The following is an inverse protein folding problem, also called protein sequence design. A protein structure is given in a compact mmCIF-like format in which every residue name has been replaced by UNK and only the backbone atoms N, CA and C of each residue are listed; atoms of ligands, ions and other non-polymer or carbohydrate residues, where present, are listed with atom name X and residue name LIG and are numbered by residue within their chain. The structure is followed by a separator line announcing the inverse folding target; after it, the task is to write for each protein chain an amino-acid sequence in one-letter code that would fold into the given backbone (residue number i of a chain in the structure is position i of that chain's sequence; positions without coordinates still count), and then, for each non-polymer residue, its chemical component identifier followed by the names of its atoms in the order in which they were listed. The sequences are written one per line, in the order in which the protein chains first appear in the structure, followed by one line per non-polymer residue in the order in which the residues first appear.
data_IF_269976109096
#
_entry.id   IF_269976109096
#
_cell.length_a   1.000
_cell.length_b   1.000
_cell.length_c   1.000
_cell.angle_alpha   90.00
_cell.angle_beta   90.00
_cell.angle_gamma   90.00
#
_symmetry.space_group_name_H-M   'P 1'
#
loop_
_entity.id
_entity.type
_entity.pdbx_description
1 polymer ?
#
# COMPACT_ATOMS: atom_id res chain seq x y z
N UNK A 1 76.47 9.01 -52.15
CA UNK A 1 75.59 8.29 -52.29
C UNK A 1 74.62 8.98 -50.61
N UNK A 2 73.41 9.83 -51.05
CA UNK A 2 73.35 10.38 -50.02
C UNK A 2 71.89 9.91 -49.45
N UNK A 3 71.46 9.22 -48.60
CA UNK A 3 69.89 8.80 -47.88
C UNK A 3 68.88 9.42 -48.12
N UNK A 4 67.85 9.57 -48.51
CA UNK A 4 66.86 10.53 -48.13
C UNK A 4 66.14 10.07 -46.84
N UNK A 5 65.26 11.48 -46.97
CA UNK A 5 64.48 11.88 -45.53
C UNK A 5 63.71 10.45 -45.00
N UNK A 6 63.68 10.37 -43.75
CA UNK A 6 62.38 9.61 -43.11
C UNK A 6 61.45 10.49 -42.89
N UNK A 7 59.88 10.21 -43.31
CA UNK A 7 59.21 10.63 -42.95
C UNK A 7 58.73 10.68 -41.84
N UNK A 8 57.53 11.76 -41.00
CA UNK A 8 57.82 11.55 -39.30
C UNK A 8 55.78 10.43 -39.50
N UNK A 9 56.38 9.77 -38.21
CA UNK A 9 55.83 9.00 -37.66
C UNK A 9 54.45 9.82 -37.61
N UNK A 10 53.33 9.07 -37.77
CA UNK A 10 52.04 9.98 -37.12
C UNK A 10 51.63 9.34 -36.02
N UNK A 11 50.85 10.77 -35.02
CA UNK A 11 50.61 11.34 -33.60
C UNK A 11 50.40 9.95 -33.11
N UNK A 12 50.41 9.54 -32.03
CA UNK A 12 49.82 8.30 -30.77
C UNK A 12 48.24 8.69 -31.12
N UNK A 13 47.60 7.57 -31.19
CA UNK A 13 46.25 7.77 -30.44
C UNK A 13 46.04 7.91 -29.17
N UNK A 14 45.32 9.07 -28.71
CA UNK A 14 44.62 8.87 -27.05
C UNK A 14 43.92 7.75 -26.85
N UNK A 15 44.17 7.65 -25.67
CA UNK A 15 43.77 6.39 -25.07
C UNK A 15 42.29 6.82 -24.82
N UNK A 16 41.52 5.83 -25.11
CA UNK A 16 40.27 5.60 -25.74
C UNK A 16 39.56 6.04 -24.04
N UNK A 17 38.85 6.81 -23.22
CA UNK A 17 38.39 6.79 -21.98
C UNK A 17 37.36 5.52 -21.32
N UNK A 18 37.59 5.89 -20.25
CA UNK A 18 36.71 4.80 -19.89
C UNK A 18 35.18 4.03 -20.82
N UNK A 19 34.89 3.56 -21.10
CA UNK A 19 33.60 3.54 -21.40
C UNK A 19 32.45 3.52 -20.63
N UNK A 20 31.71 3.95 -20.65
CA UNK A 20 30.15 3.96 -19.54
C UNK A 20 29.79 2.46 -19.59
N UNK A 21 29.17 2.22 -18.55
CA UNK A 21 29.07 1.26 -17.68
C UNK A 21 28.01 0.95 -18.91
N UNK A 22 27.80 -0.20 -19.25
CA UNK A 22 26.36 -0.82 -19.65
C UNK A 22 25.21 -1.00 -19.31
N UNK A 23 24.46 -0.32 -19.96
CA UNK A 23 22.69 -0.42 -19.79
C UNK A 23 22.43 -1.04 -19.32
N UNK A 24 21.97 -1.05 -17.92
CA UNK A 24 21.47 -2.17 -17.20
C UNK A 24 20.09 -2.89 -18.22
N UNK A 25 20.60 -4.28 -18.28
CA UNK A 25 19.84 -5.34 -19.37
C UNK A 25 18.25 -5.33 -18.98
N UNK A 26 17.29 -4.85 -19.30
CA UNK A 26 16.42 -5.01 -18.99
C UNK A 26 16.03 -6.41 -18.95
N UNK A 27 14.98 -6.84 -17.33
CA UNK A 27 14.81 -7.73 -16.44
C UNK A 27 13.97 -8.71 -17.48
N UNK A 28 14.74 -10.27 -16.71
CA UNK A 28 13.68 -11.21 -17.65
C UNK A 28 11.92 -11.29 -17.16
N UNK A 29 11.08 -10.21 -16.98
CA UNK A 29 10.10 -9.58 -16.57
C UNK A 29 9.46 -8.93 -18.03
N UNK A 30 10.37 -8.16 -18.49
CA UNK A 30 9.54 -7.64 -19.70
C UNK A 30 9.03 -8.64 -20.55
N UNK A 31 9.29 -9.97 -20.83
CA UNK A 31 8.48 -11.01 -21.40
C UNK A 31 7.43 -11.71 -21.11
N UNK A 32 7.26 -11.51 -20.43
CA UNK A 32 5.56 -11.62 -19.38
C UNK A 32 4.77 -11.03 -19.38
N UNK A 33 4.99 -9.58 -19.85
CA UNK A 33 3.37 -8.39 -19.22
C UNK A 33 2.81 -8.36 -20.32
N UNK A 34 1.93 -8.41 -20.50
CA UNK A 34 0.52 -7.44 -21.53
C UNK A 34 0.36 -6.11 -21.20
N UNK A 35 0.65 -5.73 -22.38
CA UNK A 35 0.42 -4.15 -22.65
C UNK A 35 -0.41 -3.48 -23.06
N UNK A 36 -1.29 -3.16 -22.27
CA UNK A 36 -3.10 -2.75 -22.83
C UNK A 36 -2.64 -1.02 -23.32
N UNK A 37 -2.75 -0.28 -24.83
CA UNK A 37 -2.61 1.33 -24.62
C UNK A 37 -4.27 1.74 -24.97
N UNK A 38 -4.08 2.93 -23.80
CA UNK A 38 -5.84 3.22 -23.77
C UNK A 38 -6.16 4.18 -25.28
N UNK A 39 -6.80 3.72 -25.61
CA UNK A 39 -7.32 4.60 -26.83
C UNK A 39 -8.22 5.91 -26.51
N UNK A 40 -8.46 6.70 -27.39
CA UNK A 40 -9.41 7.66 -27.06
C UNK A 40 -10.88 7.31 -26.94
N UNK A 41 -11.60 5.91 -27.34
CA UNK A 41 -12.80 5.61 -26.90
C UNK A 41 -12.75 5.18 -25.14
N UNK A 42 -11.33 4.71 -24.65
CA UNK A 42 -11.53 4.20 -23.37
C UNK A 42 -10.79 5.37 -22.34
N UNK A 43 -10.69 6.47 -22.64
CA UNK A 43 -10.50 7.62 -21.99
C UNK A 43 -11.41 8.02 -21.18
N UNK A 44 -11.37 8.45 -19.98
CA UNK A 44 -11.98 8.77 -18.32
C UNK A 44 -13.07 7.24 -17.93
N UNK A 45 -12.96 6.33 -18.47
CA UNK A 45 -12.93 5.41 -18.09
C UNK A 45 -11.93 4.58 -16.60
N UNK A 46 -13.07 4.38 -15.60
CA UNK A 46 -12.41 3.61 -14.44
C UNK A 46 -11.53 2.18 -15.10
N UNK A 47 -9.92 2.22 -14.53
CA UNK A 47 -9.65 0.79 -14.85
C UNK A 47 -9.75 -0.16 -14.69
N UNK A 48 -10.72 -0.55 -13.45
CA UNK A 48 -12.05 -1.69 -13.67
C UNK A 48 -12.42 -2.16 -14.89
N UNK A 49 -13.22 -1.02 -15.25
CA UNK A 49 -14.03 -1.62 -16.31
C UNK A 49 -13.39 -1.39 -17.89
N UNK A 50 -12.18 -0.94 -17.76
CA UNK A 50 -11.02 -0.96 -19.22
C UNK A 50 -10.52 -2.46 -18.97
N UNK A 51 -10.05 -2.91 -17.75
CA UNK A 51 -9.14 -4.58 -17.44
C UNK A 51 -10.48 -5.29 -18.08
N UNK A 52 -12.13 -4.82 -17.18
CA UNK A 52 -12.76 -6.01 -17.65
C UNK A 52 -13.20 -5.94 -18.90
N UNK A 53 -13.23 -5.12 -20.08
CA UNK A 53 -13.79 -5.06 -20.99
C UNK A 53 -12.25 -6.10 -22.19
N UNK A 54 -11.26 -5.11 -21.71
CA UNK A 54 -10.09 -5.60 -22.76
C UNK A 54 -9.84 -6.79 -22.26
N UNK A 55 -9.99 -7.58 -20.89
CA UNK A 55 -9.10 -8.83 -20.81
C UNK A 55 -10.43 -10.10 -21.12
N UNK A 56 -11.46 -9.44 -21.25
CA UNK A 56 -12.93 -10.62 -20.96
C UNK A 56 -12.87 -11.12 -19.66
N UNK A 57 -12.81 -10.13 -18.97
CA UNK A 57 -12.93 -10.35 -17.26
C UNK A 57 -13.77 -9.79 -16.84
N UNK A 58 -15.20 -10.58 -15.66
CA UNK A 58 -15.60 -10.19 -15.17
C UNK A 58 -15.21 -8.52 -14.04
N UNK A 59 -16.24 -7.75 -13.53
CA UNK A 59 -15.83 -6.41 -12.92
C UNK A 59 -15.21 -7.09 -11.46
N UNK A 60 -15.92 -8.33 -11.28
CA UNK A 60 -15.27 -8.52 -9.86
C UNK A 60 -13.84 -9.05 -10.04
N UNK A 61 -13.26 -9.62 -10.85
CA UNK A 61 -11.99 -10.65 -11.18
C UNK A 61 -11.03 -9.20 -11.69
N UNK A 62 -11.55 -8.30 -12.67
CA UNK A 62 -11.04 -7.23 -12.98
C UNK A 62 -10.27 -6.48 -11.82
N UNK A 63 -11.27 -6.44 -10.70
CA UNK A 63 -11.27 -5.33 -9.12
C UNK A 63 -10.39 -6.17 -8.55
N UNK A 64 -10.14 -7.73 -8.35
CA UNK A 64 -9.68 -8.77 -7.75
C UNK A 64 -7.85 -8.60 -7.90
N UNK A 65 -8.23 -8.67 -9.50
CA UNK A 65 -6.61 -8.27 -10.51
C UNK A 65 -5.93 -6.82 -9.63
N UNK A 66 -6.83 -5.60 -9.26
CA UNK A 66 -6.51 -4.65 -9.07
C UNK A 66 -6.05 -4.35 -7.74
N UNK A 67 -6.77 -5.08 -6.84
CA UNK A 67 -6.27 -5.07 -5.17
C UNK A 67 -4.84 -5.88 -4.99
N UNK A 68 -4.86 -7.02 -5.76
CA UNK A 68 -3.59 -7.64 -5.77
C UNK A 68 -2.52 -7.02 -6.26
N UNK A 69 -2.60 -6.09 -6.65
CA UNK A 69 -1.62 -4.88 -7.13
C UNK A 69 -0.61 -5.55 -7.98
N UNK A 70 -1.55 -5.62 -9.16
CA UNK A 70 -0.39 -6.86 -10.39
C UNK A 70 -1.27 -5.77 -11.62
N UNK A 71 -1.31 -4.64 -11.53
CA UNK A 71 -1.80 -3.34 -12.50
C UNK A 71 -0.78 -2.10 -12.23
N UNK A 72 -0.27 -1.81 -13.47
CA UNK A 72 0.60 -0.83 -13.85
C UNK A 72 0.02 0.08 -15.10
N UNK A 73 -0.30 1.46 -14.47
CA UNK A 73 -0.66 2.55 -15.55
C UNK A 73 0.55 3.88 -15.25
N UNK A 74 1.67 3.56 -16.73
CA UNK A 74 2.41 4.01 -17.38
C UNK A 74 3.24 3.73 -16.20
N UNK A 75 3.90 2.56 -15.60
CA UNK A 75 5.01 1.86 -14.99
C UNK A 75 4.82 1.85 -13.09
N UNK A 76 3.42 2.93 -12.98
CA UNK A 76 2.85 3.18 -11.35
C UNK A 76 2.18 2.42 -11.37
N UNK A 77 2.67 1.26 -10.31
CA UNK A 77 1.17 0.82 -9.90
C UNK A 77 -0.20 1.51 -9.24
N UNK A 78 -1.57 0.95 -10.13
CA UNK A 78 -2.43 0.94 -9.70
C UNK A 78 -3.41 0.32 -8.77
N UNK A 79 -3.73 0.55 -7.80
CA UNK A 79 -4.86 -0.54 -7.20
C UNK A 79 -5.89 0.03 -6.78
N UNK A 80 -6.56 1.36 -7.42
CA UNK A 80 -7.53 2.02 -7.11
C UNK A 80 -8.50 1.43 -8.17
N UNK A 81 -9.61 0.36 -8.26
CA UNK A 81 -10.74 0.28 -9.11
C UNK A 81 -11.60 1.53 -10.07
N UNK A 82 -11.22 2.63 -9.17
CA UNK A 82 -11.93 3.75 -10.20
C UNK A 82 -10.74 5.08 -10.98
N UNK A 83 -9.62 4.63 -10.49
CA UNK A 83 -8.44 5.07 -11.37
C UNK A 83 -8.82 5.21 -13.07
N UNK A 84 -9.33 6.57 -13.14
CA UNK A 84 -9.32 7.11 -14.61
C UNK A 84 -8.51 7.56 -15.71
N UNK A 85 -8.42 6.85 -16.90
CA UNK A 85 -7.54 6.54 -17.60
C UNK A 85 -7.73 7.47 -18.84
N UNK A 86 -6.58 7.83 -19.02
CA UNK A 86 -5.92 8.92 -20.25
C UNK A 86 -5.67 8.17 -21.44
N UNK A 87 -5.83 9.10 -22.37
CA UNK A 87 -5.74 8.64 -23.96
C UNK A 87 -4.35 8.46 -24.01
N UNK A 88 -3.82 7.11 -24.44
CA UNK A 88 -1.86 7.11 -24.16
C UNK A 88 -1.67 6.28 -22.79
N UNK A 89 -2.02 6.68 -22.08
CA UNK A 89 -1.98 5.40 -20.97
C UNK A 89 -1.64 4.20 -21.48
N UNK A 90 -0.01 3.27 -21.03
CA UNK A 90 -0.31 2.25 -21.10
C UNK A 90 -0.26 1.41 -19.83
N UNK A 91 -1.24 0.30 -19.98
CA UNK A 91 -1.56 0.01 -18.62
C UNK A 91 -1.02 -1.60 -19.13
N UNK A 92 0.20 -1.96 -17.93
CA UNK A 92 0.59 -2.87 -18.15
C UNK A 92 0.21 -4.10 -16.83
N UNK A 93 -0.15 -5.51 -17.51
CA UNK A 93 -0.57 -6.76 -16.40
C UNK A 93 0.18 -8.00 -16.79
N UNK A 94 1.42 -8.55 -15.62
CA UNK A 94 1.20 -10.20 -16.06
C UNK A 94 0.51 -11.18 -16.36
N UNK A 95 1.11 -12.11 -17.70
CA UNK A 95 0.13 -12.79 -18.39
C UNK A 95 -0.35 -14.00 -17.17
N UNK A 96 0.61 -14.19 -16.31
CA UNK A 96 0.31 -15.15 -15.57
C UNK A 96 -1.22 -14.96 -14.50
N UNK A 97 -0.89 -13.45 -14.05
CA UNK A 97 -2.24 -12.84 -13.10
C UNK A 97 -3.47 -13.13 -14.64
N UNK A 98 -3.62 -12.51 -15.76
CA UNK A 98 -4.56 -12.00 -16.61
C UNK A 98 -4.84 -14.20 -16.55
N UNK A 99 -3.93 -14.96 -16.69
CA UNK A 99 -4.45 -16.46 -17.00
C UNK A 99 -5.27 -17.03 -15.74
N UNK A 100 -5.13 -16.42 -14.60
CA UNK A 100 -5.52 -17.08 -13.06
C UNK A 100 -7.06 -16.67 -13.20
N UNK A 101 -6.65 -15.39 -13.51
CA UNK A 101 -8.25 -14.61 -13.80
C UNK A 101 -9.17 -15.47 -14.31
N UNK A 102 -8.54 -16.01 -15.88
CA UNK A 102 -9.70 -16.57 -16.42
C UNK A 102 -10.15 -18.03 -15.97
N UNK A 103 -8.88 -18.66 -15.78
CA UNK A 103 -9.69 -20.02 -15.21
C UNK A 103 -10.22 -20.17 -13.96
N UNK A 104 -10.60 -19.09 -13.08
CA UNK A 104 -11.81 -18.52 -11.84
C UNK A 104 -13.16 -18.19 -12.86
N UNK A 105 -13.08 -18.04 -13.68
CA UNK A 105 -14.55 -17.43 -14.73
C UNK A 105 -15.18 -19.59 -14.84
N UNK A 106 -14.28 -19.81 -15.47
CA UNK A 106 -14.54 -21.24 -15.75
C UNK A 106 -15.49 -22.05 -14.40
N UNK A 107 -15.07 -21.92 -13.49
CA UNK A 107 -15.26 -22.80 -11.63
C UNK A 107 -16.56 -22.24 -11.50
N UNK A 108 -16.83 -20.60 -11.62
CA UNK A 108 -18.19 -19.88 -11.19
C UNK A 108 -19.66 -20.42 -11.92
N UNK A 109 -19.68 -20.57 -12.94
CA UNK A 109 -20.67 -20.86 -13.76
C UNK A 109 -21.54 -22.37 -13.64
N UNK A 110 -20.96 -22.77 -12.38
CA UNK A 110 -22.08 -23.97 -12.03
C UNK A 110 -22.24 -24.20 -10.53
N UNK A 111 -22.80 -22.64 -10.27
CA UNK A 111 -23.38 -22.26 -8.99
C UNK A 111 -24.59 -21.05 -9.41
N UNK A 112 -25.47 -20.90 -10.37
CA UNK A 112 -25.86 -19.81 -10.35
C UNK A 112 -27.51 -20.74 -10.91
N UNK A 113 -28.10 -21.27 -9.69
CA UNK A 113 -29.24 -21.56 -9.83
C UNK A 113 -30.36 -21.50 -8.11
N UNK A 114 -30.95 -20.43 -8.47
CA UNK A 114 -31.89 -19.61 -6.95
C UNK A 114 -31.11 -18.85 -5.99
N UNK A 115 -31.92 -17.99 -6.17
CA UNK A 115 -32.49 -17.36 -5.18
C UNK A 115 -32.80 -15.73 -6.15
N UNK A 116 -34.32 -15.50 -5.72
CA UNK A 116 -35.28 -14.98 -6.70
C UNK A 116 -35.62 -13.35 -5.48
N UNK A 117 -35.84 -12.56 -6.40
CA UNK A 117 -36.39 -11.04 -6.73
C UNK A 117 -36.79 -10.44 -5.26
N UNK A 118 -36.19 -9.10 -4.92
CA UNK A 118 -36.96 -8.02 -4.27
C UNK A 118 -36.20 -6.54 -4.10
N UNK A 119 -35.75 -5.43 -4.96
CA UNK A 119 -36.82 -4.92 -5.18
C UNK A 119 -37.12 -3.04 -4.64
N UNK A 120 -36.87 -2.18 -5.38
CA UNK A 120 -37.25 -0.84 -5.03
C UNK A 120 -35.95 -0.25 -4.12
N UNK A 121 -35.76 0.97 -4.84
CA UNK A 121 -35.62 2.35 -5.45
C UNK A 121 -35.65 3.30 -4.20
N UNK A 122 -35.11 4.11 -4.47
CA UNK A 122 -34.95 5.84 -4.34
C UNK A 122 -33.93 6.68 -4.34
N UNK A 123 -33.99 7.63 -5.16
CA UNK A 123 -33.75 9.33 -5.68
C UNK A 123 -32.73 9.11 -4.85
N UNK A 124 -32.13 10.53 -5.85
CA UNK A 124 -30.99 11.23 -5.34
C UNK A 124 -31.75 12.49 -4.58
N UNK A 125 -30.70 13.03 -4.13
CA UNK A 125 -31.19 14.82 -4.04
C UNK A 125 -30.19 15.34 -4.65
N UNK A 126 -30.25 16.13 -5.40
CA UNK A 126 -28.77 17.43 -5.83
C UNK A 126 -29.03 18.30 -5.08
N UNK A 127 -27.73 18.62 -5.05
CA UNK A 127 -27.09 20.19 -4.07
C UNK A 127 -26.15 20.30 -4.30
N UNK A 128 -26.19 22.05 -5.19
CA UNK A 128 -25.49 22.82 -5.68
C UNK A 128 -24.79 23.17 -3.94
N UNK A 129 -23.47 23.23 -4.53
CA UNK A 129 -22.94 24.66 -3.36
C UNK A 129 -22.58 25.58 -4.05
N UNK A 130 -22.95 27.05 -3.91
CA UNK A 130 -22.08 28.47 -3.69
C UNK A 130 -20.86 28.65 -2.76
N UNK A 131 -20.01 28.96 -3.40
CA UNK A 131 -19.10 29.62 -2.30
C UNK A 131 -18.05 29.82 -2.77
N UNK A 132 -17.58 30.30 -3.38
CA UNK A 132 -15.95 30.77 -3.98
C UNK A 132 -15.37 31.81 -2.52
N UNK A 133 -14.90 30.62 -1.26
CA UNK A 133 -13.97 31.69 -0.88
C UNK A 133 -12.24 30.90 -0.94
N UNK A 134 -11.39 32.40 -1.34
CA UNK A 134 -10.29 32.21 -1.64
C UNK A 134 -9.74 32.52 -0.41
N UNK A 135 -9.49 31.28 0.28
CA UNK A 135 -8.26 30.94 1.22
C UNK A 135 -6.63 30.43 0.43
N UNK A 136 -5.92 31.07 0.34
CA UNK A 136 -4.19 31.07 0.10
C UNK A 136 -3.98 30.75 1.32
N UNK A 137 -4.03 29.77 1.81
CA UNK A 137 -3.56 29.17 3.10
C UNK A 137 -2.60 28.50 2.70
N UNK A 138 -1.41 29.32 3.22
CA UNK A 138 0.32 29.10 2.83
C UNK A 138 0.54 27.00 3.21
N UNK A 139 0.82 26.66 1.82
CA UNK A 139 0.78 25.20 1.80
C UNK A 139 1.89 25.32 2.88
N UNK A 140 2.39 25.13 4.01
CA UNK A 140 3.67 24.49 4.55
C UNK A 140 3.13 23.01 4.08
N UNK A 141 5.13 22.77 3.51
CA UNK A 141 5.53 21.60 3.15
C UNK A 141 5.30 20.74 4.01
N UNK A 142 4.09 19.88 3.86
CA UNK A 142 4.03 18.60 4.92
C UNK A 142 5.17 18.09 5.06
N UNK A 143 5.74 17.52 5.97
CA UNK A 143 7.35 17.15 6.42
C UNK A 143 6.90 15.95 6.51
N UNK A 144 7.48 14.48 5.78
CA UNK A 144 7.10 13.49 6.14
C UNK A 144 8.55 12.65 6.96
N UNK A 145 8.65 12.22 8.02
CA UNK A 145 9.73 11.64 8.38
C UNK A 145 10.11 10.41 7.76
N UNK A 146 11.31 10.10 7.42
CA UNK A 146 12.23 8.66 7.17
C UNK A 146 12.55 8.17 7.90
N UNK A 147 12.37 7.48 8.28
CA UNK A 147 13.18 6.27 9.61
C UNK A 147 14.31 5.73 9.26
N UNK A 148 13.91 4.86 8.06
CA UNK A 148 15.02 4.06 7.15
C UNK A 148 15.40 4.53 5.87
N UNK A 149 16.61 4.22 5.08
CA UNK A 149 16.59 5.02 3.77
C UNK A 149 17.70 3.52 3.52
N UNK A 150 17.82 3.03 1.81
CA UNK A 150 19.01 2.67 1.03
C UNK A 150 19.25 3.00 -0.13
N UNK A 151 19.99 2.40 -0.77
CA UNK A 151 19.60 2.83 -2.34
C UNK A 151 18.40 3.04 -2.78
N UNK A 152 17.84 1.18 -2.89
CA UNK A 152 16.42 1.34 -3.43
C UNK A 152 15.44 1.23 -2.70
N UNK A 153 15.04 1.66 -1.17
CA UNK A 153 14.19 1.87 -0.71
C UNK A 153 14.10 3.20 0.48
N UNK A 154 13.07 3.52 0.78
CA UNK A 154 12.68 4.34 1.74
C UNK A 154 11.68 3.56 2.86
N UNK A 155 11.72 3.69 4.12
CA UNK A 155 10.84 3.76 4.88
C UNK A 155 10.23 4.45 6.03
N UNK A 156 8.95 5.25 5.70
CA UNK A 156 8.22 6.60 6.18
C UNK A 156 7.60 6.29 7.56
N UNK A 157 7.37 7.26 8.12
CA UNK A 157 6.90 7.24 9.16
C UNK A 157 5.32 8.00 8.75
N UNK A 158 4.22 7.48 8.42
CA UNK A 158 3.47 7.58 8.18
C UNK A 158 2.46 8.78 9.14
N UNK A 159 1.63 9.43 9.00
CA UNK A 159 0.91 10.52 9.76
C UNK A 159 -0.07 10.12 9.76
N UNK A 160 -1.29 10.27 10.73
CA UNK A 160 -2.62 10.04 10.92
C UNK A 160 -3.50 11.10 9.55
N UNK A 161 -4.28 10.43 9.05
CA UNK A 161 -5.01 11.74 8.28
C UNK A 161 -5.19 11.90 6.77
N UNK A 162 -3.40 11.07 6.71
CA UNK A 162 -3.16 11.14 5.04
C UNK A 162 -3.36 9.64 4.45
N UNK A 163 -3.68 9.70 3.06
CA UNK A 163 -3.72 8.05 2.40
C UNK A 163 -2.22 8.29 1.89
N UNK A 164 -1.70 6.81 1.49
CA UNK A 164 -0.53 6.24 1.07
C UNK A 164 0.24 6.27 0.26
N UNK A 165 -0.68 7.10 -0.84
CA UNK A 165 -0.48 6.91 -1.98
C UNK A 165 -1.83 7.26 -2.88
N UNK A 166 -1.49 7.47 -4.46
CA UNK A 166 -2.46 7.58 -5.45
C UNK A 166 -2.99 9.20 -5.24
N UNK A 167 -2.74 9.91 -4.39
CA UNK A 167 -3.34 11.24 -4.37
C UNK A 167 -2.27 12.62 -4.55
N UNK A 168 -2.71 13.58 -4.72
CA UNK A 168 -1.72 14.66 -5.03
C UNK A 168 -1.13 15.57 -3.68
N UNK A 169 -1.80 14.60 -2.52
CA UNK A 169 -1.58 15.12 -1.10
C UNK A 169 -1.12 13.50 -0.14
N UNK A 170 -0.53 12.67 -0.93
CA UNK A 170 -0.58 11.65 -0.13
C UNK A 170 0.95 11.60 0.52
N UNK A 171 1.13 10.57 1.52
CA UNK A 171 2.73 10.48 1.67
C UNK A 171 3.44 10.07 0.62
N UNK A 172 3.56 9.42 -0.64
CA UNK A 172 4.29 9.09 -1.91
C UNK A 172 4.23 10.48 -2.14
N UNK A 173 3.27 11.53 -2.84
CA UNK A 173 3.58 12.51 -3.15
C UNK A 173 4.13 13.20 -2.58
N UNK A 174 4.10 13.49 -1.40
CA UNK A 174 4.81 14.14 -0.30
C UNK A 174 6.35 13.95 -0.72
N UNK A 175 6.97 12.90 -0.07
CA UNK A 175 7.85 12.10 -0.15
C UNK A 175 8.92 12.39 -1.27
N UNK A 176 7.94 11.69 -2.73
CA UNK A 176 8.66 12.23 -4.25
C UNK A 176 9.37 13.70 -4.28
N UNK A 177 8.60 15.06 -3.72
CA UNK A 177 9.03 16.17 -3.41
C UNK A 177 10.14 16.05 -2.37
N UNK A 178 10.14 15.84 -1.20
CA UNK A 178 10.79 15.76 0.01
C UNK A 178 12.08 15.42 -0.70
N UNK A 179 12.45 13.97 -1.13
CA UNK A 179 13.09 13.49 -1.77
C UNK A 179 14.07 13.83 -2.95
N UNK A 180 13.27 14.28 -3.72
CA UNK A 180 13.47 14.89 -5.27
C UNK A 180 13.61 13.12 -5.93
N UNK A 181 12.87 12.64 -5.35
CA UNK A 181 12.91 10.86 -6.22
C UNK A 181 11.19 10.92 -7.23
N UNK A 182 11.34 11.52 -8.00
CA UNK A 182 10.08 11.28 -8.85
C UNK A 182 9.62 9.79 -9.41
N UNK A 183 10.41 9.08 -9.27
CA UNK A 183 10.34 7.38 -9.04
C UNK A 183 9.32 6.74 -8.01
N UNK A 184 9.85 7.42 -7.09
CA UNK A 184 9.12 6.43 -5.64
C UNK A 184 7.39 6.42 -5.33
N UNK A 185 7.75 5.19 -5.13
CA UNK A 185 6.34 4.06 -5.47
C UNK A 185 6.01 3.78 -3.68
N UNK A 186 4.92 3.98 -3.05
CA UNK A 186 4.61 2.89 -2.56
C UNK A 186 4.48 1.19 -2.30
N UNK A 187 5.10 0.73 -1.59
CA UNK A 187 4.99 -0.91 -1.89
C UNK A 187 3.98 -1.74 -1.21
N UNK A 188 3.50 -0.96 -0.39
CA UNK A 188 2.42 -1.79 0.44
C UNK A 188 1.53 -0.07 0.78
N UNK A 189 0.24 -0.13 1.57
CA UNK A 189 -0.52 0.50 1.96
C UNK A 189 -0.78 0.40 3.75
N UNK A 190 -1.20 1.95 4.13
CA UNK A 190 -1.59 1.81 5.78
C UNK A 190 -3.19 2.74 5.47
N UNK A 191 -4.08 2.32 5.94
CA UNK A 191 -5.75 3.04 6.36
C UNK A 191 -5.07 4.84 6.24
N UNK A 192 -5.56 5.31 6.05
CA UNK A 192 -5.73 7.17 6.22
C UNK A 192 -5.20 6.98 7.60
N UNK A 193 -6.09 6.79 8.50
CA UNK A 193 -5.84 6.85 10.13
C UNK A 193 -4.72 6.17 10.66
N UNK A 194 -4.50 5.05 10.10
CA UNK A 194 -3.28 3.89 11.10
C UNK A 194 -1.63 4.87 10.69
N UNK A 195 -0.89 4.44 11.40
CA UNK A 195 0.50 5.76 11.27
C UNK A 195 0.98 4.46 11.59
N UNK A 196 2.07 5.32 11.30
CA UNK A 196 3.75 4.07 11.08
C UNK A 196 4.29 3.44 10.25
N UNK A 197 5.06 2.93 10.23
CA UNK A 197 5.87 2.05 9.01
C UNK A 197 5.53 1.86 7.75
N UNK A 198 5.68 2.68 6.67
CA UNK A 198 5.71 2.46 5.13
C UNK A 198 6.56 2.05 4.49
N UNK A 199 6.85 1.63 3.38
CA UNK A 199 7.87 1.35 2.82
C UNK A 199 7.29 1.86 1.12
N UNK A 200 8.48 2.46 0.76
CA UNK A 200 8.70 3.24 -0.58
C UNK A 200 9.85 2.29 -1.55
N UNK A 201 9.68 2.31 -2.84
CA UNK A 201 10.58 1.40 -3.53
C UNK A 201 11.05 2.70 -4.67
N UNK A 202 12.64 3.26 -4.23
CA UNK A 202 12.69 4.46 -5.40
C UNK A 202 12.79 4.36 -6.88
N UNK A 203 12.54 2.95 -7.25
CA UNK A 203 12.38 2.37 -8.64
C UNK A 203 11.64 1.55 -8.87
N UNK A 204 11.42 1.39 -10.44
CA UNK A 204 10.32 -0.16 -10.93
C UNK A 204 10.51 -1.50 -10.50
N UNK A 205 12.50 -1.50 -10.58
CA UNK A 205 12.70 -2.71 -10.42
C UNK A 205 12.71 -2.88 -8.58
N UNK A 206 13.27 -2.16 -8.05
CA UNK A 206 12.96 -2.15 -6.46
C UNK A 206 11.29 -2.67 -6.09
N UNK A 207 10.31 -2.01 -6.42
CA UNK A 207 9.08 -2.12 -6.44
C UNK A 207 8.75 -3.43 -6.61
N UNK A 208 8.93 -3.54 -8.14
CA UNK A 208 8.81 -5.57 -8.29
C UNK A 208 9.35 -6.25 -6.95
N UNK A 209 11.04 -6.36 -6.47
CA UNK A 209 11.47 -7.03 -5.93
C UNK A 209 10.66 -7.23 -4.73
N UNK A 210 10.29 -6.10 -4.27
CA UNK A 210 9.83 -6.01 -2.73
C UNK A 210 8.33 -6.97 -3.24
N UNK A 211 7.41 -6.20 -3.94
CA UNK A 211 6.25 -6.76 -4.46
C UNK A 211 6.41 -8.20 -3.87
N UNK A 212 7.92 -9.07 -4.90
CA UNK A 212 7.80 -10.67 -4.30
C UNK A 212 7.96 -11.53 -3.09
N UNK A 213 8.84 -10.11 -2.27
CA UNK A 213 8.83 -10.18 -0.78
C UNK A 213 7.79 -10.47 0.39
N UNK A 214 7.00 -9.25 0.10
CA UNK A 214 5.28 -9.08 0.25
C UNK A 214 4.65 -10.98 -0.32
N UNK A 215 4.87 -11.37 -1.25
CA UNK A 215 3.79 -12.05 -1.50
C UNK A 215 4.25 -13.76 -0.75
N UNK A 216 5.56 -13.78 -0.44
CA UNK A 216 6.27 -15.05 0.38
C UNK A 216 6.05 -14.69 1.74
N UNK A 217 5.16 -13.73 2.44
CA UNK A 217 5.13 -13.65 3.42
C UNK A 217 6.60 -13.46 4.55
N UNK A 218 7.69 -13.56 3.79
CA UNK A 218 8.54 -13.25 4.43
C UNK A 218 9.03 -11.68 4.96
N UNK A 219 8.44 -11.05 5.56
CA UNK A 219 8.20 -9.39 5.96
C UNK A 219 7.09 -9.98 7.22
N UNK A 220 8.32 -9.33 8.18
CA UNK A 220 7.98 -9.06 9.35
C UNK A 220 7.02 -8.04 9.56
N UNK A 221 4.99 -7.68 10.15
CA UNK A 221 4.81 -6.35 10.35
C UNK A 221 4.11 -6.87 11.71
N UNK A 222 4.63 -5.89 12.82
CA UNK A 222 4.10 -5.43 13.77
C UNK A 222 3.49 -4.47 13.75
N UNK A 223 2.28 -4.17 14.57
CA UNK A 223 1.33 -3.56 14.97
C UNK A 223 0.98 -3.27 16.06
N UNK A 224 0.73 -2.21 16.77
CA UNK A 224 0.30 -1.81 17.97
C UNK A 224 -1.28 -1.16 17.80
N UNK A 225 -2.37 -1.61 18.84
CA UNK A 225 -3.76 -1.62 19.02
C UNK A 225 -4.20 -1.31 20.27
N UNK A 226 -5.00 -0.07 20.50
CA UNK A 226 -5.84 0.35 21.86
C UNK A 226 -7.32 -0.65 21.55
N UNK A 227 -8.23 -1.50 21.89
CA UNK A 227 -9.42 -1.74 21.60
C UNK A 227 -9.96 -1.63 22.95
N UNK A 228 -11.30 -1.65 22.35
CA UNK A 228 -12.27 -1.46 23.25
C UNK A 228 -12.39 -2.95 23.99
N UNK A 229 -12.84 -2.89 25.39
CA UNK A 229 -12.60 -3.76 26.51
C UNK A 229 -11.51 -4.51 27.14
N UNK A 230 -12.02 -5.42 28.17
CA UNK A 230 -10.53 -6.01 28.86
C UNK A 230 -10.35 -7.34 27.76
N UNK A 231 -9.08 -7.39 27.51
CA UNK A 231 -8.90 -8.59 26.27
C UNK A 231 -8.41 -9.14 27.22
N UNK A 232 -8.55 -10.59 27.15
CA UNK A 232 -8.47 -11.86 28.50
C UNK A 232 -7.21 -12.68 28.44
N UNK A 233 -7.28 -12.69 26.95
CA UNK A 233 -5.95 -13.94 26.47
C UNK A 233 -4.59 -13.29 26.71
N UNK A 234 -3.59 -13.52 27.12
CA UNK A 234 -2.51 -12.96 27.25
C UNK A 234 -1.90 -13.11 25.88
N UNK A 235 -2.27 -14.43 24.31
CA UNK A 235 -1.92 -14.54 23.38
C UNK A 235 -3.29 -15.36 22.21
N UNK A 236 -3.48 -14.58 21.30
CA UNK A 236 -4.65 -15.30 20.46
C UNK A 236 -4.13 -15.06 19.06
N UNK A 237 -5.06 -16.25 18.50
CA UNK A 237 -4.51 -16.31 17.03
C UNK A 237 -6.27 -16.20 16.36
N UNK A 238 -6.16 -15.25 15.29
CA UNK A 238 -7.33 -15.09 14.32
C UNK A 238 -7.27 -15.26 12.78
N UNK A 239 -7.55 -16.93 13.08
CA UNK A 239 -7.68 -17.31 11.23
C UNK A 239 -9.18 -17.21 11.19
N UNK A 240 -9.35 -16.34 10.37
CA UNK A 240 -10.59 -16.31 9.65
C UNK A 240 -10.31 -14.98 8.45
N UNK A 241 -11.24 -15.86 7.63
CA UNK A 241 -10.97 -15.68 6.10
C UNK A 241 -11.80 -13.94 5.66
N UNK A 242 -11.39 -13.37 4.93
CA UNK A 242 -11.56 -12.24 4.47
C UNK A 242 -11.91 -11.70 3.23
N UNK A 243 -13.18 -11.26 2.81
CA UNK A 243 -13.32 -10.98 1.48
C UNK A 243 -13.45 -12.65 0.39
N UNK A 244 -13.68 -13.77 1.36
CA UNK A 244 -12.92 -15.07 0.37
C UNK A 244 -11.93 -15.66 0.76
N UNK A 245 -10.95 -14.69 1.15
CA UNK A 245 -9.52 -14.67 1.01
C UNK A 245 -8.67 -15.06 2.50
N UNK A 246 -7.51 -15.84 2.36
CA UNK A 246 -7.05 -16.38 3.90
C UNK A 246 -6.33 -15.24 4.34
N UNK A 247 -6.57 -14.52 5.98
CA UNK A 247 -6.35 -13.66 6.47
C UNK A 247 -6.13 -13.89 8.10
N UNK A 248 -4.74 -14.17 8.26
CA UNK A 248 -4.00 -14.30 10.00
C UNK A 248 -3.59 -13.48 10.75
N UNK A 249 -3.94 -13.43 11.76
CA UNK A 249 -3.54 -12.18 12.99
C UNK A 249 -2.86 -12.77 14.46
N UNK A 250 -2.04 -12.52 14.87
CA UNK A 250 -1.60 -13.10 16.04
C UNK A 250 -1.35 -11.95 17.04
N UNK A 251 -2.29 -11.72 17.98
CA UNK A 251 -2.75 -10.85 18.53
C UNK A 251 -1.95 -11.48 20.52
N UNK A 252 -1.55 -10.18 20.84
CA UNK A 252 -0.79 -10.33 22.08
C UNK A 252 -0.90 -8.82 22.91
N UNK A 253 -1.72 -9.49 24.41
CA UNK A 253 -1.52 -8.53 25.23
C UNK A 253 -0.67 -7.61 26.04
N UNK A 254 0.03 -6.57 25.59
CA UNK A 254 0.90 -5.95 26.21
C UNK A 254 0.47 -5.10 27.60
N UNK A 255 -1.23 -4.98 28.19
CA UNK A 255 -1.72 -4.00 28.77
C UNK A 255 -2.87 -4.29 28.80
N UNK A 256 -3.62 -4.23 29.94
CA UNK A 256 -5.37 -4.31 29.40
C UNK A 256 -5.83 -3.40 31.09
N UNK A 257 -6.70 -2.47 31.08
CA UNK A 257 -7.49 -1.64 32.15
C UNK A 257 -9.28 -2.73 31.78
N UNK A 258 -9.72 -1.80 32.58
CA UNK A 258 -11.48 -2.27 32.71
C UNK A 258 -11.93 -2.15 31.37
N UNK A 259 -11.47 -1.19 30.77
CA UNK A 259 -12.70 -0.54 29.53
C UNK A 259 -11.90 -0.77 28.23
N UNK A 260 -10.60 -0.85 28.03
CA UNK A 260 -9.68 -0.66 27.47
C UNK A 260 -8.68 -2.07 27.20
N UNK A 261 -7.62 -2.22 26.36
CA UNK A 261 -6.69 -2.94 26.12
C UNK A 261 -5.86 -2.37 24.69
N UNK A 262 -4.37 -2.46 25.44
CA UNK A 262 -3.31 -2.65 24.70
C UNK A 262 -2.77 -3.82 24.29
N UNK A 263 -2.84 -4.04 22.24
CA UNK A 263 -2.11 -5.17 21.86
C UNK A 263 -1.29 -4.94 21.16
N UNK A 264 -0.14 -6.44 20.70
CA UNK A 264 0.89 -6.07 19.81
C UNK A 264 -0.16 -7.44 18.59
N UNK A 265 0.21 -6.43 17.09
CA UNK A 265 -0.47 -7.48 16.56
C UNK A 265 0.58 -8.01 15.32
N UNK A 266 1.14 -9.27 15.26
CA UNK A 266 1.36 -9.38 13.84
C UNK A 266 0.58 -10.11 12.97
N UNK A 267 1.01 -9.81 12.33
CA UNK A 267 0.31 -10.50 10.65
C UNK A 267 1.22 -10.95 9.93
N UNK A 268 0.76 -12.08 9.42
CA UNK A 268 0.85 -12.59 7.93
C UNK A 268 0.64 -12.43 6.84
N UNK A 269 -1.16 -12.26 6.23
CA UNK A 269 -1.38 -11.63 5.28
C UNK A 269 -1.54 -10.05 5.52
N UNK A 270 -1.83 -9.57 4.09
CA UNK A 270 -2.08 -8.06 4.59
C UNK A 270 -3.10 -7.60 3.79
N UNK A 271 -5.10 -8.26 4.08
CA UNK A 271 -6.09 -8.35 3.63
C UNK A 271 -6.35 -6.16 3.58
N UNK A 272 -7.75 -5.77 3.02
CA UNK A 272 -8.11 -4.57 3.42
C UNK A 272 -8.53 -4.07 4.61
N UNK A 273 -8.08 -3.25 5.81
CA UNK A 273 -8.88 -3.53 7.31
C UNK A 273 -8.38 -4.57 8.00
N UNK A 274 -7.66 -5.64 7.59
CA UNK A 274 -7.54 -7.39 8.17
C UNK A 274 -7.44 -7.02 10.09
N UNK A 275 -6.65 -5.93 10.08
CA UNK A 275 -6.54 -6.27 11.80
C UNK A 275 -7.72 -5.31 12.58
N UNK A 276 -8.21 -4.03 11.82
CA UNK A 276 -9.56 -3.79 12.86
C UNK A 276 -10.64 -4.35 12.34
N UNK A 277 -11.00 -5.30 11.06
CA UNK A 277 -11.86 -6.23 11.51
C UNK A 277 -11.77 -7.60 11.93
N UNK A 278 -10.66 -8.52 12.27
CA UNK A 278 -10.35 -9.26 13.07
C UNK A 278 -10.47 -8.91 14.20
N UNK A 279 -10.13 -7.66 14.84
CA UNK A 279 -10.56 -7.30 16.18
C UNK A 279 -12.11 -7.22 16.62
N UNK A 280 -12.26 -6.74 15.41
CA UNK A 280 -13.99 -6.17 15.53
C UNK A 280 -14.66 -7.60 15.45
N UNK A 281 -14.39 -8.53 14.86
CA UNK A 281 -14.99 -9.61 14.50
C UNK A 281 -14.92 -10.79 15.99
N UNK A 282 -14.03 -10.52 16.90
CA UNK A 282 -13.66 -11.00 18.10
C UNK A 282 -14.29 -10.26 19.26
N UNK A 283 -14.60 -9.27 18.81
CA UNK A 283 -15.53 -8.14 20.23
C UNK A 283 -15.02 -7.41 20.50
N UNK A 284 -13.30 -7.46 20.00
CA UNK A 284 -12.78 -5.96 20.51
C UNK A 284 -12.24 -4.94 19.59
N UNK A 285 -13.13 -4.46 19.29
CA UNK A 285 -12.89 -3.16 17.92
C UNK A 285 -11.90 -2.27 18.25
N UNK A 286 -11.16 -2.03 17.76
CA UNK A 286 -10.06 -0.33 17.86
C UNK A 286 -10.90 0.82 18.14
N UNK A 287 -10.55 1.01 19.17
CA UNK A 287 -10.83 2.53 20.25
C UNK A 287 -11.01 3.83 19.09
N UNK A 288 -11.72 4.59 18.53
CA UNK A 288 -11.57 5.31 17.74
C UNK A 288 -11.82 4.71 15.92
N UNK A 289 -12.28 3.65 15.64
CA UNK A 289 -12.33 3.31 14.68
C UNK A 289 -13.52 3.84 14.16
N UNK A 290 -13.67 4.38 13.54
CA UNK A 290 -15.36 4.93 12.77
C UNK A 290 -16.27 4.11 12.06
N UNK A 291 -15.70 2.99 11.35
CA UNK A 291 -16.14 1.83 10.13
C UNK A 291 -16.57 0.43 10.95
N UNK A 292 -15.55 -0.07 11.85
CA UNK A 292 -15.42 -1.30 12.66
C UNK A 292 -15.58 -0.96 14.05
N UNK A 293 -15.26 0.13 14.25
CA UNK A 293 -15.58 0.10 16.27
C UNK A 293 -17.00 0.54 16.79
N UNK A 294 -17.07 0.67 17.95
CA UNK A 294 -18.25 0.67 18.62
C UNK A 294 -19.02 1.88 18.48
N UNK A 295 -20.51 2.08 18.29
CA UNK A 295 -21.48 2.77 17.94
C UNK A 295 -22.18 3.36 19.38
N UNK A 296 -21.89 2.84 20.21
CA UNK A 296 -21.75 3.60 21.15
C UNK A 296 -21.16 3.00 22.70
N UNK A 297 -21.01 3.34 23.64
CA UNK A 297 -20.22 2.76 24.92
C UNK A 297 -20.21 3.63 26.07
N UNK A 298 -20.65 2.57 26.92
CA UNK A 298 -20.78 3.29 28.72
C UNK A 298 -19.92 4.56 29.04
N UNK A 299 -18.78 4.03 28.80
CA UNK A 299 -17.34 4.56 28.76
C UNK A 299 -17.12 6.14 27.73
N UNK A 300 -17.61 7.34 27.74
CA UNK A 300 -17.60 8.53 26.67
C UNK A 300 -16.16 8.66 26.21
N UNK A 301 -15.08 8.36 27.10
CA UNK A 301 -13.98 8.37 26.53
C UNK A 301 -13.71 7.39 25.59
N UNK A 302 -14.17 6.40 25.71
CA UNK A 302 -13.63 5.28 24.40
C UNK A 302 -14.21 6.30 23.13
N UNK A 303 -15.56 6.67 22.94
CA UNK A 303 -16.19 7.55 21.72
C UNK A 303 -15.44 9.07 21.66
N UNK A 304 -14.64 9.40 22.22
CA UNK A 304 -13.91 10.51 22.43
C UNK A 304 -12.88 10.10 21.47
N UNK A 305 -11.81 9.90 21.22
CA UNK A 305 -11.04 9.02 20.73
C UNK A 305 -11.56 9.44 18.75
N UNK A 306 -10.32 10.38 18.67
CA UNK A 306 -10.72 10.69 17.31
C UNK A 306 -10.59 9.94 16.15
N UNK A 307 -9.31 9.09 16.64
CA UNK A 307 -9.61 8.45 14.85
C UNK A 307 -9.03 6.51 15.43
N UNK A 308 -8.64 5.84 14.53
CA UNK A 308 -8.53 4.18 14.74
C UNK A 308 -6.96 4.57 15.51
N UNK A 309 -6.89 4.00 17.07
CA UNK A 309 -6.00 3.81 17.08
C UNK A 309 -4.98 2.58 17.22
N UNK A 310 -4.32 2.43 16.06
CA UNK A 310 -3.69 1.16 15.03
C UNK A 310 -2.53 2.42 14.28
N UNK A 311 -1.52 1.23 14.77
CA UNK A 311 0.14 2.16 14.35
C UNK A 311 0.66 0.84 14.30
N UNK A 312 1.38 0.96 12.92
CA UNK A 312 2.65 -0.06 11.85
C UNK A 312 3.77 -0.22 13.04
N UNK A 313 3.89 -0.22 14.12
CA UNK A 313 5.10 -0.37 14.76
C UNK A 313 6.55 -0.17 14.53
N UNK A 314 6.31 -1.44 13.72
CA UNK A 314 8.24 -2.22 12.74
C UNK A 314 7.42 -2.55 11.37
N UNK A 315 8.22 -2.96 10.88
CA UNK A 315 8.58 -3.94 9.91
C UNK A 315 9.94 -4.24 9.46
N UNK A 316 10.29 -5.57 8.85
CA UNK A 316 11.05 -5.88 9.23
C UNK A 316 11.47 -7.22 7.48
N UNK A 317 12.29 -7.27 6.46
CA UNK A 317 12.22 -7.80 5.44
C UNK A 317 13.90 -8.10 5.31
N UNK A 318 13.88 -9.08 4.20
CA UNK A 318 15.14 -9.07 3.44
C UNK A 318 15.34 -7.82 2.61
N UNK A 319 16.19 -7.23 2.23
CA UNK A 319 16.62 -6.53 1.00
C UNK A 319 16.42 -7.06 -0.21
N UNK A 320 15.91 -7.21 -1.13
CA UNK A 320 15.61 -8.19 -2.26
C UNK A 320 16.55 -7.56 -3.28
N UNK A 321 17.42 -6.13 -2.91
CA UNK A 321 18.06 -5.86 -4.07
C UNK A 321 19.53 -5.88 -4.07
N UNK A 322 19.66 -6.15 -2.62
CA UNK A 322 21.12 -6.59 -2.07
C UNK A 322 21.47 -8.31 -0.83
N UNK A 323 22.12 -8.91 -1.59
CA UNK A 323 22.15 -10.43 -0.99
C UNK A 323 22.46 -10.19 0.41
N UNK A 324 21.81 -10.59 0.97
CA UNK A 324 22.17 -10.59 2.67
C UNK A 324 21.63 -9.63 2.94
N UNK A 325 21.03 -8.36 1.98
CA UNK A 325 20.50 -7.02 3.33
C UNK A 325 19.62 -7.40 3.63
N UNK A 326 18.79 -6.19 4.79
CA UNK A 326 17.64 -6.02 5.79
C UNK A 326 17.58 -4.82 5.67
N UNK A 327 16.51 -4.91 5.11
CA UNK A 327 15.61 -3.55 6.09
C UNK A 327 14.42 -3.77 6.75
N UNK A 328 15.00 -2.63 8.00
CA UNK A 328 14.42 -2.76 9.11
C UNK A 328 14.08 -1.64 9.51
N UNK A 329 12.59 -1.12 10.18
CA UNK A 329 12.21 0.10 10.72
C UNK A 329 11.76 -0.30 11.68
N UNK A 330 11.63 1.21 12.97
CA UNK A 330 10.72 0.99 13.77
C UNK A 330 10.16 2.63 14.16
N UNK A 331 8.92 2.39 13.95
CA UNK A 331 8.10 3.90 14.18
C UNK A 331 7.62 4.13 16.05
N UNK A 332 7.85 4.88 16.32
CA UNK A 332 7.88 5.07 17.68
C UNK A 332 6.14 5.46 17.98
N UNK A 333 5.74 5.28 19.03
CA UNK A 333 4.24 5.73 18.98
C UNK A 333 4.01 6.63 18.82
N UNK A 334 3.22 7.63 18.40
CA UNK A 334 2.63 8.90 18.30
C UNK A 334 2.19 9.77 19.44
N UNK A 335 2.09 10.54 19.51
CA UNK A 335 1.65 11.85 21.03
C UNK A 335 -0.06 11.30 21.33
N UNK A 336 -0.75 11.34 20.12
CA UNK A 336 -1.93 11.02 20.40
C UNK A 336 -2.15 9.16 20.51
N UNK A 337 -1.80 8.68 20.00
CA UNK A 337 -1.57 7.16 20.66
C UNK A 337 -1.27 6.83 22.04
N UNK A 338 0.00 7.62 22.74
CA UNK A 338 0.67 7.28 24.02
C UNK A 338 -0.56 8.65 24.84
N UNK A 339 -1.35 9.27 24.53
CA UNK A 339 -2.27 10.02 25.24
C UNK A 339 -3.18 9.33 25.47
N UNK A 340 -3.75 8.15 24.22
CA UNK A 340 -5.15 7.62 24.72
C UNK A 340 -4.36 6.32 25.55
N UNK A 341 -3.21 5.83 25.38
CA UNK A 341 -2.74 4.42 26.65
C UNK A 341 -3.05 5.20 28.35
N UNK A 342 -2.40 6.56 28.18
CA UNK A 342 -2.64 7.12 29.73
C UNK A 342 -4.13 7.26 29.88
N UNK A 343 -4.95 7.92 29.00
CA UNK A 343 -6.41 8.02 29.20
C UNK A 343 -7.16 6.85 29.83
N UNK A 344 -6.93 5.43 29.43
CA UNK A 344 -7.24 3.95 30.09
C UNK A 344 -6.17 3.15 30.47
N UNK A 345 -5.04 4.70 31.83
CA UNK A 345 -4.56 3.59 32.33
C UNK A 345 -3.08 2.95 32.37
N UNK A 346 -3.06 3.00 31.00
CA UNK A 346 -2.16 1.68 30.09
C UNK A 346 -0.84 2.32 30.18
N UNK A 347 -0.54 4.01 30.92
CA UNK A 347 0.28 4.42 30.11
C UNK A 347 2.03 4.25 31.24
N UNK A 348 1.70 3.44 31.98
CA UNK A 348 3.04 3.11 32.33
C UNK A 348 3.70 1.51 31.44
N UNK A 349 4.87 2.00 30.95
CA UNK A 349 5.86 1.03 30.50
C UNK A 349 5.87 -0.41 31.35
N UNK A 350 6.10 -1.51 30.84
CA UNK A 350 6.30 -2.52 31.36
C UNK A 350 7.89 -2.29 31.91
#
# INVERSE_FOLDING_TARGET
MRQPPRKPRPPASRPAGPRPPAAPRAPRYAANVEVLLVGKADAAKPLQDFLAARLGLSRRAAKAIIDGRSVWVNRRCVWIAHHALKTGDAVEIPRAVISAAKRQKGSDVSQKHMTVRSGESAASPTGTPRGSDTLVASRERRHVRVLAQTDYYVVADKPAGIVSCSDANSVEAILRAQLNEPTLQAVHRLDRDTTGCLLFAKNYQAYLAAVEVFKTHRVSKVYFAIVAGRFEHAHFTVDAPLDGERALSHVSREAAGPDASFLRVRIETGRTNQIRRHLAGIRYPVVGDRTFGLKSARDPRLMAVPRQMLHAASLTLPDPMVKGGEIKAHSPLPADFRSTLKLFGMGKRP
#
